data_IF_439831873217
#
_entry.id   IF_439831873217
#
_cell.length_a   1.000
_cell.length_b   1.000
_cell.length_c   1.000
_cell.angle_alpha   90.00
_cell.angle_beta   90.00
_cell.angle_gamma   90.00
#
_symmetry.space_group_name_H-M   'P 1'
#
loop_
_entity.id
_entity.type
_entity.pdbx_description
1 polymer ?
#
# COMPACT_ATOMS: atom_id res chain seq x y z
N UNK A 1 -35.37 -81.44 40.71
CA UNK A 1 -35.80 -80.35 39.45
C UNK A 1 -35.63 -79.55 40.10
N UNK A 2 -36.02 -78.78 41.37
CA UNK A 2 -35.24 -77.40 41.53
C UNK A 2 -34.09 -77.41 41.75
N UNK A 3 -33.04 -77.81 41.96
CA UNK A 3 -32.03 -77.88 42.00
C UNK A 3 -31.32 -78.06 40.53
N UNK A 4 -31.47 -78.37 40.24
CA UNK A 4 -31.17 -78.30 38.45
C UNK A 4 -31.16 -77.09 37.89
N UNK A 5 -32.72 -76.56 38.11
CA UNK A 5 -33.26 -75.04 37.55
C UNK A 5 -31.91 -74.25 37.82
N UNK A 6 -31.73 -74.19 38.80
CA UNK A 6 -30.78 -73.30 39.81
C UNK A 6 -29.22 -73.85 39.34
N UNK A 7 -28.87 -74.56 38.79
CA UNK A 7 -27.00 -74.87 38.56
C UNK A 7 -27.58 -74.29 37.21
N UNK A 8 -28.49 -74.79 36.34
CA UNK A 8 -28.77 -74.04 35.05
C UNK A 8 -29.03 -72.52 34.92
N UNK A 9 -29.48 -71.93 35.48
CA UNK A 9 -29.52 -70.63 36.00
C UNK A 9 -28.44 -69.69 36.43
N UNK A 10 -27.12 -70.51 37.17
CA UNK A 10 -26.20 -69.98 37.57
C UNK A 10 -25.27 -69.99 36.88
N UNK A 11 -25.25 -71.12 35.76
CA UNK A 11 -24.12 -72.01 34.68
C UNK A 11 -24.29 -70.85 33.63
N UNK A 12 -25.85 -70.13 33.18
CA UNK A 12 -25.88 -69.28 32.26
C UNK A 12 -25.50 -68.18 32.11
N UNK A 13 -26.04 -67.66 33.60
CA UNK A 13 -25.22 -66.23 34.67
C UNK A 13 -24.04 -66.11 34.19
N UNK A 14 -23.14 -67.10 34.76
CA UNK A 14 -21.69 -67.06 34.61
C UNK A 14 -21.36 -67.05 33.46
N UNK A 15 -21.93 -67.72 32.41
CA UNK A 15 -21.63 -67.63 31.18
C UNK A 15 -21.71 -66.16 30.26
N UNK A 16 -23.21 -65.63 30.99
CA UNK A 16 -23.11 -64.28 30.05
C UNK A 16 -22.34 -63.23 31.08
N UNK A 17 -21.76 -62.96 31.99
CA UNK A 17 -20.98 -62.56 32.34
C UNK A 17 -19.06 -62.75 32.12
N UNK A 18 -18.72 -63.49 31.72
CA UNK A 18 -17.69 -64.29 31.02
C UNK A 18 -17.49 -63.23 29.76
N UNK A 19 -19.06 -63.68 29.04
CA UNK A 19 -19.20 -63.13 27.36
C UNK A 19 -19.37 -61.82 27.29
N UNK A 20 -19.63 -60.53 28.69
CA UNK A 20 -19.62 -59.59 28.51
C UNK A 20 -18.46 -59.08 29.10
N UNK A 21 -18.03 -59.45 29.92
CA UNK A 21 -16.57 -59.25 30.36
C UNK A 21 -15.18 -59.66 29.55
N UNK A 22 -15.64 -60.63 28.23
CA UNK A 22 -14.58 -60.88 27.44
C UNK A 22 -14.69 -59.68 26.23
N UNK A 23 -15.48 -59.03 25.74
CA UNK A 23 -15.73 -57.89 24.90
C UNK A 23 -15.10 -56.85 25.26
N UNK A 24 -14.28 -56.34 24.72
CA UNK A 24 -14.00 -54.83 25.53
C UNK A 24 -13.81 -53.80 24.02
N UNK A 25 -14.07 -52.52 24.27
CA UNK A 25 -14.10 -51.51 23.11
C UNK A 25 -12.88 -50.65 23.43
N UNK A 26 -12.37 -50.71 22.81
CA UNK A 26 -10.88 -49.51 22.61
C UNK A 26 -11.25 -48.34 22.16
N UNK A 27 -11.65 -46.69 22.87
CA UNK A 27 -12.05 -45.67 21.73
C UNK A 27 -10.72 -45.20 20.57
N UNK A 28 -11.49 -44.70 19.78
CA UNK A 28 -10.06 -43.90 18.52
C UNK A 28 -8.60 -43.43 19.64
N UNK A 29 -8.04 -43.53 18.78
CA UNK A 29 -6.70 -42.71 19.80
C UNK A 29 -6.39 -43.38 20.97
N UNK A 30 -6.53 -44.15 21.17
CA UNK A 30 -6.00 -44.94 22.43
C UNK A 30 -5.50 -46.70 22.38
N UNK A 31 -4.79 -46.97 23.16
CA UNK A 31 -4.64 -48.26 23.04
C UNK A 31 -4.33 -48.61 24.73
N UNK A 32 -4.82 -50.04 24.80
CA UNK A 32 -4.84 -50.39 25.93
C UNK A 32 -3.62 -51.94 25.83
N UNK A 33 -2.69 -51.23 26.69
CA UNK A 33 -2.01 -52.46 27.06
C UNK A 33 -2.73 -53.52 28.39
N UNK A 34 -1.89 -55.37 27.65
CA UNK A 34 -2.73 -56.01 28.12
C UNK A 34 -1.29 -57.20 28.75
N UNK A 35 -1.74 -57.67 29.67
CA UNK A 35 -0.93 -58.98 30.55
C UNK A 35 -1.75 -59.61 30.78
N UNK A 36 -0.88 -60.94 30.43
CA UNK A 36 -1.41 -62.24 31.32
C UNK A 36 -0.35 -62.85 32.23
N UNK A 37 -1.18 -62.99 33.45
CA UNK A 37 -0.30 -63.01 34.31
C UNK A 37 0.96 -62.90 34.30
N UNK A 38 0.88 -61.13 34.22
CA UNK A 38 2.11 -60.28 34.49
C UNK A 38 2.90 -60.54 33.18
N UNK A 39 2.84 -61.04 32.36
CA UNK A 39 3.91 -60.89 31.00
C UNK A 39 3.17 -60.14 29.98
N UNK A 40 3.65 -59.18 29.20
CA UNK A 40 3.21 -58.35 28.12
C UNK A 40 2.55 -60.03 27.12
N UNK A 41 1.26 -59.49 26.42
CA UNK A 41 0.89 -60.61 25.45
C UNK A 41 0.23 -59.61 24.37
N UNK A 42 -0.49 -58.40 23.98
CA UNK A 42 -0.45 -58.12 23.32
C UNK A 42 -1.00 -56.46 23.74
N UNK A 43 -1.45 -56.14 22.68
CA UNK A 43 -1.70 -54.57 22.37
C UNK A 43 -3.13 -54.27 21.95
N UNK A 44 -3.93 -53.98 22.38
CA UNK A 44 -5.36 -53.57 21.70
C UNK A 44 -5.42 -52.19 21.09
N UNK A 45 -5.63 -52.17 19.90
CA UNK A 45 -5.98 -51.32 18.83
C UNK A 45 -7.68 -50.63 18.88
N UNK A 46 -7.65 -49.69 18.75
CA UNK A 46 -8.85 -48.95 18.51
C UNK A 46 -9.63 -49.58 17.84
N UNK A 47 -11.57 -49.98 18.21
CA UNK A 47 -12.21 -50.95 18.12
C UNK A 47 -12.50 -52.02 18.74
N UNK A 48 -13.06 -53.18 18.49
CA UNK A 48 -13.94 -54.11 19.61
C UNK A 48 -12.42 -54.93 19.49
N UNK A 49 -12.32 -55.65 20.36
CA UNK A 49 -11.41 -56.57 21.04
C UNK A 49 -11.81 -57.66 21.80
N UNK A 50 -11.63 -58.90 21.73
CA UNK A 50 -11.72 -60.32 22.84
C UNK A 50 -10.69 -60.98 23.78
N UNK A 51 -11.03 -60.44 25.33
CA UNK A 51 -10.41 -60.20 26.27
C UNK A 51 -10.21 -61.74 26.74
N UNK A 52 -9.80 -62.89 27.25
CA UNK A 52 -9.58 -63.87 27.99
C UNK A 52 -10.24 -62.94 29.59
N UNK A 53 -11.09 -63.30 30.00
CA UNK A 53 -11.76 -62.84 31.57
C UNK A 53 -10.89 -63.47 32.21
N UNK A 54 -10.44 -63.06 33.52
CA UNK A 54 -9.68 -63.57 34.89
C UNK A 54 -7.87 -63.66 34.46
N UNK A 55 -7.93 -64.04 33.07
CA UNK A 55 -6.46 -64.01 33.07
C UNK A 55 -5.84 -62.81 32.58
N UNK A 56 -6.13 -62.37 31.42
CA UNK A 56 -5.98 -61.12 30.70
C UNK A 56 -6.67 -59.80 31.95
N UNK A 57 -5.51 -59.47 31.82
CA UNK A 57 -5.43 -58.00 33.12
C UNK A 57 -4.92 -56.23 31.82
N UNK A 58 -5.92 -55.51 31.75
CA UNK A 58 -5.26 -54.50 31.42
C UNK A 58 -4.51 -53.63 32.10
N UNK A 59 -2.76 -53.45 32.05
CA UNK A 59 -2.35 -52.94 33.06
C UNK A 59 -2.37 -51.08 32.52
N UNK A 60 -2.37 -50.88 31.38
CA UNK A 60 -2.05 -49.42 31.50
C UNK A 60 -3.26 -48.98 30.12
N UNK A 61 -3.56 -47.88 30.17
CA UNK A 61 -4.50 -47.16 28.86
C UNK A 61 -4.09 -45.84 28.33
N UNK A 62 -3.09 -46.19 27.02
CA UNK A 62 -2.30 -44.97 26.45
C UNK A 62 -2.84 -44.29 25.88
N UNK A 63 -3.07 -42.44 25.84
CA UNK A 63 -3.46 -41.83 25.22
C UNK A 63 -2.55 -41.55 24.20
N UNK A 64 -2.61 -41.76 22.71
CA UNK A 64 -1.98 -41.24 21.72
C UNK A 64 -2.43 -40.29 20.94
N UNK A 65 -3.05 -39.08 21.19
CA UNK A 65 -3.18 -37.65 20.89
C UNK A 65 -2.02 -37.23 21.63
N UNK A 66 -1.52 -35.64 20.76
CA UNK A 66 -0.94 -34.83 21.15
C UNK A 66 -1.36 -34.15 22.63
N UNK A 67 -0.18 -34.65 23.54
CA UNK A 67 -0.63 -33.59 24.58
C UNK A 67 0.18 -32.65 24.65
N UNK A 68 0.01 -31.79 25.55
CA UNK A 68 0.99 -30.59 25.87
C UNK A 68 1.59 -30.71 27.64
N UNK A 69 2.92 -30.79 27.98
CA UNK A 69 2.93 -29.99 28.96
C UNK A 69 3.83 -29.09 29.52
N UNK A 70 3.41 -28.19 30.07
CA UNK A 70 4.27 -27.01 30.77
C UNK A 70 5.51 -27.45 31.80
N UNK A 71 6.74 -27.22 31.66
CA UNK A 71 7.55 -27.67 32.94
C UNK A 71 7.91 -26.16 33.80
N UNK A 72 8.18 -26.27 34.87
CA UNK A 72 8.19 -24.80 35.87
C UNK A 72 9.44 -24.35 35.13
N UNK A 73 9.70 -22.92 35.24
CA UNK A 73 10.86 -22.25 35.08
C UNK A 73 12.01 -22.51 35.91
N UNK A 74 13.08 -23.17 34.90
CA UNK A 74 14.36 -23.33 35.93
C UNK A 74 15.29 -22.21 35.37
N UNK A 75 15.94 -22.00 36.58
CA UNK A 75 16.95 -20.95 36.42
C UNK A 75 18.57 -21.56 35.70
N UNK A 76 19.49 -21.02 34.52
CA UNK A 76 19.94 -21.51 33.63
C UNK A 76 21.45 -20.19 33.61
N UNK A 77 22.42 -20.76 33.86
CA UNK A 77 23.81 -19.67 33.74
C UNK A 77 24.05 -19.34 32.12
N UNK A 78 24.03 -18.31 31.83
CA UNK A 78 24.48 -18.20 30.42
C UNK A 78 25.78 -17.81 30.43
N UNK A 79 26.32 -17.76 28.90
CA UNK A 79 27.61 -17.50 29.06
C UNK A 79 28.18 -16.12 29.15
N UNK A 80 27.84 -15.59 29.48
CA UNK A 80 27.49 -13.82 30.02
C UNK A 80 27.71 -14.46 31.76
N UNK A 81 27.59 -15.47 32.08
CA UNK A 81 27.28 -15.14 33.75
C UNK A 81 26.20 -15.14 34.03
N UNK A 82 25.07 -14.44 33.32
CA UNK A 82 23.42 -14.38 34.14
C UNK A 82 23.04 -15.49 34.69
N UNK A 83 21.85 -15.32 35.44
CA UNK A 83 21.13 -16.13 35.88
C UNK A 83 19.51 -16.10 35.22
N UNK A 84 19.18 -16.74 34.12
CA UNK A 84 18.25 -16.44 33.36
C UNK A 84 17.21 -17.99 34.11
N UNK A 85 15.84 -17.32 34.16
CA UNK A 85 15.15 -18.45 34.35
C UNK A 85 14.02 -18.49 33.10
N UNK A 86 14.27 -20.07 32.29
CA UNK A 86 13.40 -20.32 31.31
C UNK A 86 11.95 -21.30 31.70
N UNK A 87 10.91 -20.56 31.17
CA UNK A 87 9.69 -21.43 31.06
C UNK A 87 9.94 -22.63 29.26
N UNK A 88 8.93 -23.34 29.40
CA UNK A 88 9.22 -24.23 28.24
C UNK A 88 8.02 -25.48 28.30
N UNK A 89 7.34 -25.20 26.84
CA UNK A 89 6.50 -26.65 26.70
C UNK A 89 6.66 -26.84 25.59
N UNK A 90 6.27 -28.27 26.18
CA UNK A 90 6.99 -29.65 25.35
C UNK A 90 5.27 -30.13 24.62
N UNK A 91 5.29 -30.57 23.43
CA UNK A 91 4.21 -30.92 22.72
C UNK A 91 4.77 -32.49 22.34
N UNK A 92 4.48 -34.00 22.71
CA UNK A 92 4.64 -34.69 22.70
C UNK A 92 3.32 -35.91 22.26
N UNK A 93 3.58 -36.73 21.63
CA UNK A 93 2.21 -37.80 21.75
C UNK A 93 3.37 -39.24 21.87
N UNK A 94 2.02 -40.20 22.31
CA UNK A 94 2.91 -41.41 22.79
C UNK A 94 2.89 -41.69 21.06
N UNK A 95 4.01 -43.00 20.44
CA UNK A 95 3.57 -43.75 19.30
C UNK A 95 3.73 -45.23 19.05
N UNK A 96 4.23 -45.92 20.89
CA UNK A 96 4.20 -46.96 20.83
C UNK A 96 3.61 -47.23 22.57
N UNK A 97 2.61 -47.36 22.33
CA UNK A 97 1.77 -48.16 23.82
C UNK A 97 3.06 -48.90 24.96
N UNK A 98 3.77 -49.98 24.30
CA UNK A 98 4.45 -51.30 25.15
C UNK A 98 5.56 -50.44 25.41
N UNK A 99 6.58 -49.44 24.21
CA UNK A 99 7.71 -49.12 25.15
C UNK A 99 7.30 -48.13 26.06
N UNK A 100 6.56 -46.79 25.44
CA UNK A 100 5.55 -46.40 26.75
C UNK A 100 5.42 -46.91 28.26
N UNK A 101 5.28 -47.76 28.26
CA UNK A 101 4.70 -48.86 30.05
C UNK A 101 5.86 -49.43 30.03
N UNK A 102 6.65 -49.40 29.60
CA UNK A 102 7.69 -50.96 29.32
C UNK A 102 9.63 -50.16 29.62
N UNK A 103 9.77 -49.53 28.80
CA UNK A 103 11.34 -48.72 28.73
C UNK A 103 11.33 -47.59 29.48
N UNK A 104 10.24 -47.01 30.33
CA UNK A 104 10.40 -46.19 31.18
C UNK A 104 9.34 -46.16 32.36
N UNK A 105 9.62 -45.98 33.50
CA UNK A 105 8.92 -45.64 34.65
C UNK A 105 7.87 -44.67 34.58
N UNK A 106 8.53 -43.34 34.42
CA UNK A 106 7.80 -41.59 34.20
C UNK A 106 8.13 -41.28 33.26
N UNK A 107 8.27 -41.31 31.51
CA UNK A 107 8.56 -40.54 31.25
C UNK A 107 8.81 -38.81 30.89
N UNK A 108 7.43 -38.51 31.61
CA UNK A 108 7.02 -37.25 31.63
C UNK A 108 8.09 -36.38 32.68
N UNK A 109 8.81 -37.14 33.57
CA UNK A 109 9.59 -36.39 34.42
C UNK A 109 11.09 -36.85 33.92
N UNK A 110 11.32 -37.78 33.47
CA UNK A 110 12.76 -38.19 32.19
C UNK A 110 12.50 -36.98 31.04
N UNK A 111 11.20 -36.59 30.67
CA UNK A 111 12.11 -35.89 29.35
C UNK A 111 12.01 -34.05 29.87
N UNK A 112 11.38 -33.84 31.18
CA UNK A 112 11.76 -32.87 32.23
C UNK A 112 13.16 -33.08 32.51
N UNK A 113 13.96 -33.54 32.78
CA UNK A 113 14.99 -34.15 33.14
C UNK A 113 15.97 -33.74 31.94
N UNK A 114 16.04 -34.35 30.83
CA UNK A 114 16.65 -34.07 29.96
C UNK A 114 16.21 -32.77 28.84
N UNK A 115 15.17 -32.10 29.36
CA UNK A 115 14.63 -30.80 28.60
C UNK A 115 15.60 -29.75 29.55
N UNK A 116 15.80 -29.69 30.78
CA UNK A 116 17.01 -29.02 31.98
C UNK A 116 17.97 -29.47 31.24
N UNK A 117 18.84 -30.47 30.87
CA UNK A 117 19.96 -30.63 30.83
C UNK A 117 20.36 -30.10 29.59
N UNK A 118 19.55 -30.20 28.81
CA UNK A 118 19.58 -30.23 26.95
C UNK A 118 19.28 -28.26 27.01
N UNK A 119 18.28 -27.82 27.59
CA UNK A 119 18.48 -26.49 27.99
C UNK A 119 19.56 -25.79 28.77
N UNK A 120 20.72 -25.92 29.69
CA UNK A 120 21.75 -25.96 30.44
C UNK A 120 23.19 -25.91 30.01
N UNK A 121 22.77 -27.13 28.34
CA UNK A 121 23.91 -26.78 27.52
C UNK A 121 23.77 -26.10 26.21
N UNK A 122 22.43 -25.81 26.01
CA UNK A 122 22.92 -24.85 24.71
C UNK A 122 22.69 -23.61 25.08
N UNK A 123 21.96 -22.89 25.99
CA UNK A 123 21.34 -21.95 26.39
C UNK A 123 23.11 -21.33 27.83
N UNK A 124 23.71 -22.37 27.87
CA UNK A 124 25.57 -22.08 28.45
C UNK A 124 26.18 -21.51 27.41
N UNK A 125 26.11 -21.60 26.00
CA UNK A 125 27.28 -21.09 24.86
C UNK A 125 26.61 -20.26 24.07
N UNK A 126 25.30 -19.41 24.99
CA UNK A 126 24.60 -18.50 24.11
C UNK A 126 24.95 -17.01 25.27
N UNK A 127 25.06 -15.99 24.70
CA UNK A 127 24.79 -14.53 25.97
C UNK A 127 23.10 -14.43 26.21
N UNK A 128 23.14 -13.62 27.08
CA UNK A 128 21.63 -13.10 27.06
C UNK A 128 20.93 -12.63 25.97
N UNK A 129 21.35 -11.93 24.83
CA UNK A 129 21.21 -10.89 24.09
C UNK A 129 20.54 -12.60 22.92
N UNK A 130 21.82 -12.88 22.08
CA UNK A 130 21.09 -14.08 21.25
C UNK A 130 20.46 -15.35 22.22
N UNK A 131 20.51 -15.29 23.56
CA UNK A 131 19.13 -16.48 23.98
C UNK A 131 18.01 -15.71 23.25
N UNK A 132 17.40 -14.36 23.96
CA UNK A 132 16.58 -13.91 23.68
C UNK A 132 16.09 -13.71 22.19
N UNK A 133 16.93 -13.77 21.37
CA UNK A 133 16.87 -13.46 19.59
C UNK A 133 16.46 -14.83 18.88
N UNK A 134 17.63 -15.70 19.25
CA UNK A 134 17.39 -17.07 18.84
C UNK A 134 16.78 -18.00 18.89
N UNK A 135 15.49 -17.61 19.59
CA UNK A 135 14.80 -18.52 19.96
C UNK A 135 14.27 -20.04 18.91
N UNK A 136 13.93 -19.50 18.16
CA UNK A 136 14.17 -20.44 16.81
C UNK A 136 15.29 -21.69 16.61
N UNK A 137 16.27 -21.49 16.88
CA UNK A 137 17.32 -22.14 17.13
C UNK A 137 17.50 -22.86 18.27
N UNK A 138 17.40 -22.26 18.97
CA UNK A 138 16.97 -22.96 20.37
C UNK A 138 15.94 -24.50 20.37
N UNK A 139 14.40 -23.97 20.16
CA UNK A 139 13.61 -24.69 20.18
C UNK A 139 13.88 -26.02 18.52
N UNK A 140 14.60 -25.99 17.54
CA UNK A 140 15.13 -26.87 16.86
C UNK A 140 16.39 -27.80 17.19
N UNK A 141 17.30 -27.40 18.19
CA UNK A 141 18.28 -28.20 19.06
C UNK A 141 17.69 -28.95 19.61
N UNK A 142 16.81 -28.25 20.45
CA UNK A 142 15.91 -28.62 21.62
C UNK A 142 14.75 -30.64 21.45
N UNK A 143 14.47 -30.07 20.36
CA UNK A 143 13.61 -30.96 19.83
C UNK A 143 14.25 -31.74 19.20
N UNK A 144 15.64 -32.11 18.59
CA UNK A 144 16.37 -32.99 18.19
C UNK A 144 16.58 -33.67 19.02
N UNK A 145 17.71 -32.85 20.13
CA UNK A 145 18.66 -33.94 20.72
C UNK A 145 16.74 -34.64 22.04
N UNK A 146 15.58 -34.18 22.27
CA UNK A 146 14.58 -34.45 22.91
C UNK A 146 14.29 -35.98 22.12
N UNK A 147 13.56 -35.23 20.64
CA UNK A 147 13.03 -36.54 19.64
C UNK A 147 14.06 -37.92 19.31
N UNK A 148 14.99 -37.85 19.53
CA UNK A 148 15.95 -39.16 19.14
C UNK A 148 15.83 -39.56 20.62
N UNK A 149 16.38 -38.88 21.81
CA UNK A 149 16.16 -39.77 22.84
C UNK A 149 14.78 -40.94 23.37
N UNK A 150 14.27 -39.91 23.26
CA UNK A 150 12.67 -39.95 23.91
C UNK A 150 11.60 -41.16 22.55
N UNK A 151 12.38 -40.77 21.39
CA UNK A 151 12.11 -42.16 20.43
C UNK A 151 12.35 -43.65 21.25
N UNK A 152 13.15 -44.10 22.30
CA UNK A 152 13.45 -45.30 22.42
C UNK A 152 12.39 -45.92 23.76
N UNK A 153 11.47 -44.73 24.06
CA UNK A 153 10.39 -44.87 25.22
C UNK A 153 9.26 -45.06 24.37
N UNK A 154 9.35 -44.83 22.51
CA UNK A 154 8.12 -44.92 22.25
C UNK A 154 7.36 -43.71 22.17
N UNK A 155 7.88 -42.70 22.23
CA UNK A 155 7.84 -41.14 22.51
C UNK A 155 7.83 -40.32 21.69
N UNK A 156 7.35 -39.52 20.75
CA UNK A 156 7.49 -38.20 19.72
C UNK A 156 7.19 -37.47 20.33
N UNK A 157 8.22 -36.21 20.29
CA UNK A 157 8.42 -34.81 20.52
C UNK A 157 7.68 -34.35 19.17
N UNK A 158 6.70 -34.04 18.82
CA UNK A 158 6.35 -33.06 17.93
C UNK A 158 7.11 -31.60 17.71
N UNK A 159 7.16 -30.64 18.84
CA UNK A 159 7.49 -29.56 19.19
C UNK A 159 8.11 -29.39 20.72
N UNK A 160 8.92 -28.31 20.63
CA UNK A 160 9.60 -27.84 21.87
C UNK A 160 9.57 -26.26 21.35
N UNK A 161 8.63 -25.41 22.90
CA UNK A 161 8.46 -23.60 22.86
C UNK A 161 9.01 -22.93 23.94
N UNK A 162 9.54 -22.43 23.81
CA UNK A 162 10.03 -21.59 24.75
C UNK A 162 9.41 -20.63 25.04
N UNK A 163 8.59 -20.81 26.01
CA UNK A 163 7.48 -19.52 26.45
C UNK A 163 7.92 -18.33 26.85
N UNK A 164 8.80 -18.38 27.82
CA UNK A 164 9.43 -17.11 28.34
C UNK A 164 11.45 -17.07 28.62
N UNK A 165 11.98 -16.36 28.53
CA UNK A 165 13.47 -16.09 29.01
C UNK A 165 13.37 -15.38 30.11
N UNK A 166 13.60 -15.00 31.06
CA UNK A 166 13.68 -14.11 32.52
C UNK A 166 14.58 -13.63 32.98
N UNK A 167 15.57 -12.85 32.17
CA UNK A 167 16.37 -12.09 32.93
C UNK A 167 16.72 -11.63 34.45
N UNK A 168 17.60 -11.78 35.39
CA UNK A 168 16.67 -10.51 36.48
C UNK A 168 16.85 -9.49 36.50
N UNK A 169 16.12 -9.39 37.77
CA UNK A 169 15.54 -7.80 37.58
C UNK A 169 16.46 -6.51 37.18
N UNK A 170 17.54 -6.59 37.77
CA UNK A 170 18.52 -5.75 37.77
C UNK A 170 18.86 -5.59 36.08
N UNK A 171 19.27 -6.36 35.23
CA UNK A 171 19.21 -6.55 34.07
C UNK A 171 18.38 -5.91 33.27
N UNK A 172 17.17 -6.54 33.89
CA UNK A 172 15.89 -6.20 32.81
C UNK A 172 15.62 -4.73 32.68
N UNK A 173 15.82 -3.70 33.84
CA UNK A 173 15.61 -2.57 33.93
C UNK A 173 16.64 -1.88 33.08
N UNK A 174 18.10 -2.24 33.45
CA UNK A 174 18.83 -1.87 32.66
C UNK A 174 18.75 -1.67 31.23
N UNK A 175 18.08 -3.16 30.67
CA UNK A 175 17.73 -3.34 29.25
C UNK A 175 16.63 -2.63 28.69
N UNK A 176 15.85 -2.43 29.68
CA UNK A 176 14.73 -1.78 29.05
C UNK A 176 15.06 -0.14 28.89
N UNK A 177 15.77 0.72 29.95
CA UNK A 177 16.78 1.75 29.77
C UNK A 177 16.66 1.90 28.38
N UNK A 178 18.20 1.29 28.08
CA UNK A 178 18.45 1.10 27.05
C UNK A 178 17.87 0.90 25.70
N UNK A 179 17.06 -0.21 25.48
CA UNK A 179 16.31 -0.14 24.56
C UNK A 179 15.51 1.24 24.15
N UNK A 180 14.78 1.58 25.41
CA UNK A 180 14.46 3.17 25.45
C UNK A 180 15.00 4.06 24.84
N UNK A 181 16.18 4.69 25.65
CA UNK A 181 17.20 5.42 25.11
C UNK A 181 17.56 5.04 23.30
N UNK A 182 17.83 3.91 23.18
CA UNK A 182 17.91 3.57 21.45
C UNK A 182 17.21 3.56 20.63
N UNK A 183 15.46 3.44 20.92
CA UNK A 183 14.85 3.94 20.62
C UNK A 183 14.22 5.73 19.99
N UNK A 184 14.70 5.83 21.20
CA UNK A 184 14.44 7.77 21.61
C UNK A 184 15.40 8.13 20.14
N UNK A 185 16.89 7.69 20.41
CA UNK A 185 17.68 7.82 19.23
C UNK A 185 17.60 8.43 17.73
N UNK A 186 17.26 6.69 17.39
CA UNK A 186 16.74 6.49 16.34
C UNK A 186 15.43 7.30 16.19
N UNK A 187 14.62 7.57 16.61
CA UNK A 187 13.11 7.97 15.90
C UNK A 187 13.88 10.15 15.90
N UNK A 188 14.38 10.07 16.53
CA UNK A 188 15.22 11.66 16.40
C UNK A 188 15.98 11.59 15.28
N UNK A 189 16.77 10.76 14.78
CA UNK A 189 17.54 10.66 13.46
C UNK A 189 16.27 10.46 12.52
N UNK A 190 15.35 9.53 12.61
CA UNK A 190 14.51 9.35 11.06
C UNK A 190 13.66 11.01 11.15
N UNK A 191 13.29 11.27 12.67
CA UNK A 191 12.56 12.51 12.44
C UNK A 191 13.38 13.75 11.55
N UNK A 192 14.83 13.85 12.07
CA UNK A 192 15.85 14.79 11.62
C UNK A 192 16.15 14.32 10.04
N UNK A 193 16.35 13.63 9.67
CA UNK A 193 16.33 12.69 8.19
C UNK A 193 15.10 13.44 7.36
N UNK A 194 14.19 12.76 8.47
CA UNK A 194 12.88 13.44 7.25
C UNK A 194 12.43 15.01 7.13
N UNK A 195 12.87 15.52 8.34
CA UNK A 195 13.02 17.02 7.72
C UNK A 195 13.62 17.75 6.88
N UNK A 196 15.19 17.01 6.51
CA UNK A 196 15.88 17.65 5.78
C UNK A 196 15.38 17.31 4.20
N UNK A 197 14.39 15.85 4.01
CA UNK A 197 14.55 15.70 3.40
C UNK A 197 13.27 16.30 2.76
N UNK A 198 12.32 16.48 3.65
CA UNK A 198 11.35 17.29 3.25
C UNK A 198 11.91 18.77 2.72
N UNK A 199 12.38 19.71 3.42
CA UNK A 199 13.16 20.61 2.78
C UNK A 199 13.88 20.95 1.73
N UNK A 200 14.53 19.58 1.46
CA UNK A 200 14.79 19.34 0.15
C UNK A 200 14.09 19.63 -1.08
N UNK A 201 13.22 18.60 -0.81
CA UNK A 201 11.94 18.47 -2.18
C UNK A 201 11.33 20.01 -1.79
N UNK A 202 10.77 20.43 -0.97
CA UNK A 202 10.53 21.91 -0.58
C UNK A 202 11.35 23.17 -1.79
N UNK A 203 12.48 22.93 -1.96
CA UNK A 203 13.33 23.75 -2.05
C UNK A 203 13.06 23.12 -3.75
N UNK A 204 13.48 22.05 -4.13
CA UNK A 204 13.35 21.34 -5.22
C UNK A 204 12.04 21.90 -6.64
N UNK A 205 10.86 21.55 -5.62
CA UNK A 205 9.88 21.99 -6.04
C UNK A 205 9.33 23.39 -6.22
N UNK A 206 10.14 24.30 -5.30
CA UNK A 206 10.28 25.71 -5.50
C UNK A 206 10.85 26.52 -6.48
N UNK A 207 11.82 25.82 -7.09
CA UNK A 207 12.74 25.66 -8.12
C UNK A 207 11.80 25.65 -9.51
N UNK A 208 11.73 24.48 -9.33
CA UNK A 208 10.89 23.83 -10.71
C UNK A 208 9.93 24.76 -11.09
N UNK A 209 8.92 25.18 -9.71
CA UNK A 209 8.11 25.71 -10.13
C UNK A 209 8.25 27.38 -10.56
N UNK A 210 9.42 28.20 -10.28
CA UNK A 210 10.04 29.31 -10.51
C UNK A 210 10.32 29.23 -12.13
N UNK A 211 10.70 28.37 -12.33
CA UNK A 211 11.49 28.04 -13.82
C UNK A 211 10.10 27.87 -14.95
N UNK A 212 8.75 26.78 -14.56
CA UNK A 212 8.03 26.74 -15.33
C UNK A 212 7.09 28.03 -15.05
N UNK A 213 6.98 28.68 -14.36
CA UNK A 213 6.45 30.21 -14.11
C UNK A 213 6.89 31.12 -15.47
N UNK A 214 8.50 31.08 -15.46
CA UNK A 214 9.42 31.88 -16.05
C UNK A 214 8.99 31.51 -17.75
N UNK A 215 8.85 30.43 -18.09
CA UNK A 215 9.21 30.03 -19.36
C UNK A 215 7.57 30.00 -20.16
N UNK A 216 6.66 29.62 -18.82
CA UNK A 216 4.73 30.09 -19.50
C UNK A 216 5.13 31.80 -19.60
N UNK A 217 5.42 32.79 -18.87
CA UNK A 217 5.65 33.96 -18.93
C UNK A 217 6.07 34.48 -20.25
N UNK A 218 7.26 33.71 -20.38
CA UNK A 218 7.69 33.69 -21.71
C UNK A 218 7.38 33.59 -22.81
N UNK A 219 6.65 32.70 -22.83
CA UNK A 219 5.94 31.79 -23.93
C UNK A 219 4.51 32.80 -23.71
N UNK A 220 3.81 33.01 -23.19
CA UNK A 220 2.47 34.11 -23.34
C UNK A 220 2.83 35.34 -23.96
N UNK A 221 3.85 35.98 -23.43
CA UNK A 221 4.54 37.13 -23.98
C UNK A 221 4.89 36.86 -25.93
N UNK A 222 5.39 35.88 -25.86
CA UNK A 222 5.95 35.71 -27.24
C UNK A 222 4.20 35.66 -28.35
N UNK A 223 3.33 34.27 -27.77
CA UNK A 223 2.13 34.55 -28.23
C UNK A 223 1.51 35.90 -28.36
N UNK A 224 1.25 36.05 -27.70
CA UNK A 224 0.40 37.69 -27.62
C UNK A 224 1.01 38.52 -28.64
N UNK A 225 2.62 38.55 -28.49
CA UNK A 225 3.32 39.64 -29.61
C UNK A 225 2.76 39.23 -30.98
N UNK A 226 2.93 37.64 -31.52
CA UNK A 226 2.89 37.28 -32.57
C UNK A 226 1.25 36.79 -32.85
N UNK A 227 0.35 37.17 -31.42
CA UNK A 227 -1.62 37.91 -32.17
C UNK A 227 -1.48 38.84 -32.70
N UNK A 228 -0.95 40.11 -31.83
CA UNK A 228 -0.76 41.65 -32.23
C UNK A 228 -0.22 42.02 -33.37
N UNK A 229 0.78 41.02 -34.22
CA UNK A 229 1.17 41.11 -35.40
C UNK A 229 0.70 40.79 -36.36
N UNK A 230 -0.10 39.50 -35.99
CA UNK A 230 -0.83 38.80 -37.19
C UNK A 230 -1.97 39.59 -36.97
N UNK A 231 -2.68 40.24 -35.94
CA UNK A 231 -3.94 41.03 -36.06
C UNK A 231 -3.12 42.61 -36.65
N UNK A 232 -2.18 43.17 -36.50
CA UNK A 232 -2.10 44.64 -37.20
C UNK A 232 -1.66 43.90 -39.02
N UNK A 233 -1.42 42.41 -39.25
CA UNK A 233 -0.91 42.43 -40.83
C UNK A 233 -2.00 42.68 -41.48
N UNK A 234 -3.22 41.18 -40.43
CA UNK A 234 -4.53 41.30 -41.40
C UNK A 234 -5.33 42.47 -41.32
N UNK A 235 -5.49 43.56 -40.43
CA UNK A 235 -5.67 45.02 -40.83
C UNK A 235 -5.09 45.84 -42.17
N UNK A 236 -3.78 46.05 -41.83
CA UNK A 236 -2.93 46.58 -42.48
C UNK A 236 -3.57 45.59 -44.16
N UNK A 237 -3.39 44.44 -44.60
CA UNK A 237 -3.74 43.59 -45.61
C UNK A 237 -4.99 43.93 -46.52
N UNK A 238 -6.08 43.87 -45.24
CA UNK A 238 -7.12 44.56 -45.82
C UNK A 238 -7.49 45.87 -46.25
N UNK A 239 -6.95 46.53 -45.54
CA UNK A 239 -6.53 48.12 -45.96
C UNK A 239 -5.98 48.70 -47.45
N UNK A 240 -4.94 47.72 -47.51
CA UNK A 240 -4.28 47.75 -48.75
C UNK A 240 -5.20 47.25 -49.85
N UNK A 241 -5.69 46.13 -49.96
CA UNK A 241 -6.68 45.68 -50.94
C UNK A 241 -7.81 46.37 -51.36
N UNK A 242 -8.19 46.75 -49.67
CA UNK A 242 -9.54 48.13 -50.45
C UNK A 242 -9.29 49.17 -50.81
N UNK A 243 -7.78 49.21 -51.15
CA UNK A 243 -7.53 50.81 -52.22
C UNK A 243 -8.14 51.98 -51.67
N UNK A 244 -8.10 52.77 -50.54
CA UNK A 244 -9.34 53.45 -50.15
C UNK A 244 -8.73 55.12 -50.67
N UNK A 245 -9.24 55.78 -51.31
CA UNK A 245 -9.07 56.60 -51.68
C UNK A 245 -8.69 57.64 -51.16
N UNK A 246 -7.17 58.22 -51.14
CA UNK A 246 -6.64 59.25 -50.06
C UNK A 246 -7.47 60.86 -49.54
N UNK A 247 -8.72 60.65 -49.45
CA UNK A 247 -9.48 61.21 -48.82
C UNK A 247 -10.11 60.79 -47.87
N UNK A 248 -10.02 59.45 -48.05
CA UNK A 248 -10.95 58.38 -46.54
C UNK A 248 -10.02 58.10 -46.39
N UNK A 249 -8.44 58.19 -46.38
CA UNK A 249 -7.38 57.48 -45.00
C UNK A 249 -7.30 59.23 -44.53
N UNK A 250 -7.24 60.10 -44.96
CA UNK A 250 -7.71 61.49 -44.33
C UNK A 250 -8.56 61.75 -43.34
N UNK A 251 -9.75 61.17 -43.50
CA UNK A 251 -10.74 61.32 -42.33
C UNK A 251 -10.70 60.56 -41.50
N UNK A 252 -9.90 59.14 -41.87
CA UNK A 252 -9.76 58.15 -41.02
C UNK A 252 -8.66 58.28 -39.90
N UNK A 253 -7.96 59.56 -39.96
CA UNK A 253 -6.52 59.79 -39.75
C UNK A 253 -7.47 61.18 -38.44
N UNK A 254 -8.63 61.93 -38.92
CA UNK A 254 -8.82 62.80 -38.22
C UNK A 254 -10.02 62.10 -37.50
N UNK A 255 -10.74 61.27 -37.28
CA UNK A 255 -11.40 60.31 -36.50
C UNK A 255 -10.37 59.77 -35.48
N UNK A 256 -9.03 59.53 -36.10
CA UNK A 256 -8.24 58.88 -34.53
C UNK A 256 -7.69 59.61 -34.04
N UNK A 257 -7.38 61.43 -34.19
CA UNK A 257 -7.24 61.85 -33.80
C UNK A 257 -7.77 62.31 -32.22
N UNK A 258 -9.18 62.02 -31.50
CA UNK A 258 -9.26 62.22 -30.87
C UNK A 258 -8.75 60.55 -29.73
N UNK A 259 -8.66 59.70 -30.65
CA UNK A 259 -8.47 58.64 -29.64
C UNK A 259 -6.67 58.91 -28.94
N UNK A 260 -5.87 59.58 -29.97
CA UNK A 260 -4.40 59.88 -29.56
C UNK A 260 -4.52 61.29 -28.58
N UNK A 261 -5.89 62.29 -28.82
CA UNK A 261 -5.68 62.97 -27.83
C UNK A 261 -6.47 62.76 -26.41
N UNK A 262 -6.73 61.61 -26.02
CA UNK A 262 -7.14 60.90 -24.44
C UNK A 262 -6.30 60.23 -24.36
N UNK A 263 -4.68 59.79 -24.90
CA UNK A 263 -3.58 58.81 -24.47
C UNK A 263 -2.92 60.16 -23.24
N UNK A 264 -2.47 59.44 -21.77
CA UNK A 264 -1.85 59.95 -20.84
C UNK A 264 -0.26 60.64 -21.54
N UNK A 265 -0.27 61.05 -22.46
CA UNK A 265 1.25 61.18 -23.05
C UNK A 265 1.58 62.00 -24.26
N UNK A 266 0.29 63.50 -24.06
CA UNK A 266 0.23 64.48 -25.49
C UNK A 266 1.04 65.64 -25.36
N UNK A 267 2.43 65.14 -25.71
CA UNK A 267 3.26 66.62 -25.98
C UNK A 267 4.02 66.75 -27.29
N UNK A 268 3.89 66.08 -28.13
CA UNK A 268 5.00 66.25 -29.38
C UNK A 268 3.70 66.15 -30.68
N UNK A 269 3.49 67.27 -31.16
CA UNK A 269 2.90 67.07 -32.56
C UNK A 269 4.05 67.41 -33.65
N UNK A 270 3.75 66.18 -34.61
CA UNK A 270 4.59 65.78 -36.07
C UNK A 270 3.50 66.38 -36.64
N UNK A 271 3.80 67.63 -37.88
CA UNK A 271 3.56 67.19 -38.76
C UNK A 271 4.08 66.74 -40.11
N UNK A 272 3.21 66.21 -41.16
CA UNK A 272 4.28 65.38 -41.89
C UNK A 272 4.54 65.89 -43.31
N UNK A 273 5.61 65.53 -43.92
CA UNK A 273 6.21 66.68 -44.85
C UNK A 273 5.61 66.67 -45.79
N UNK A 274 4.25 65.74 -46.10
CA UNK A 274 3.43 65.83 -46.87
C UNK A 274 2.42 66.67 -47.44
N UNK A 275 2.21 67.19 -46.12
CA UNK A 275 1.05 68.71 -45.88
C UNK A 275 1.94 70.01 -46.46
N UNK A 276 3.36 69.71 -46.58
CA UNK A 276 4.36 71.48 -46.40
C UNK A 276 4.69 70.84 -48.40
N UNK A 277 4.59 69.39 -49.12
CA UNK A 277 4.98 69.61 -50.58
C UNK A 277 3.58 69.99 -51.08
N UNK A 278 2.17 69.46 -50.49
CA UNK A 278 1.21 70.16 -51.01
C UNK A 278 0.80 71.64 -51.10
N UNK A 279 1.35 72.75 -50.58
CA UNK A 279 1.25 74.29 -50.20
C UNK A 279 2.81 74.39 -51.49
N UNK A 280 3.47 73.97 -51.39
CA UNK A 280 4.49 74.23 -52.46
C UNK A 280 4.07 73.64 -53.67
N UNK A 281 3.04 73.32 -54.27
CA UNK A 281 1.99 73.28 -55.31
C UNK A 281 1.11 74.66 -55.77
N UNK A 282 1.15 75.53 -54.73
CA UNK A 282 -0.11 77.02 -55.08
C UNK A 282 1.34 77.59 -55.45
N UNK A 283 2.25 77.93 -55.35
CA UNK A 283 3.49 78.80 -55.86
C UNK A 283 4.11 79.32 -57.02
N UNK A 284 3.47 78.21 -57.91
CA UNK A 284 5.00 78.30 -59.46
C UNK A 284 4.02 78.12 -60.62
N UNK A 285 3.26 79.48 -60.71
CA UNK A 285 2.72 79.90 -61.94
C UNK A 285 3.86 80.15 -62.98
N UNK A 286 3.67 79.79 -63.98
CA UNK A 286 4.48 80.45 -65.34
C UNK A 286 6.47 79.74 -65.53
N UNK A 287 6.43 78.56 -65.83
CA UNK A 287 7.84 77.41 -65.99
C UNK A 287 7.69 76.81 -66.13
N UNK A 288 7.22 75.20 -66.90
CA UNK A 288 7.96 74.19 -67.42
C UNK A 288 6.57 73.06 -67.90
N UNK A 289 5.96 73.33 -68.64
CA UNK A 289 5.31 72.53 -69.80
C UNK A 289 6.09 71.75 -70.59
N UNK A 290 6.77 71.08 -70.38
CA UNK A 290 7.22 69.43 -71.30
C UNK A 290 8.18 68.87 -70.44
N UNK A 291 7.26 67.75 -70.24
CA UNK A 291 7.59 65.92 -70.13
C UNK A 291 6.74 65.05 -69.56
N UNK A 292 4.90 64.90 -70.20
CA UNK A 292 3.97 64.00 -70.64
C UNK A 292 4.62 62.57 -69.52
N UNK A 293 4.19 61.33 -68.95
CA UNK A 293 2.87 60.85 -69.22
C UNK A 293 2.89 59.89 -68.59
N UNK A 294 1.63 58.77 -67.58
CA UNK A 294 1.30 57.92 -68.14
C UNK A 294 1.38 56.86 -66.88
N UNK A 295 0.50 56.61 -66.04
CA UNK A 295 0.14 55.35 -65.85
C UNK A 295 -1.29 55.66 -65.39
N UNK A 296 -2.06 54.39 -66.08
CA UNK A 296 -3.53 54.08 -66.01
C UNK A 296 -3.51 52.32 -65.39
N UNK A 297 -3.91 51.93 -64.61
CA UNK A 297 -3.92 50.49 -64.02
C UNK A 297 -4.47 49.68 -64.88
N UNK A 298 -3.73 48.60 -65.28
CA UNK A 298 -4.35 47.46 -65.85
C UNK A 298 -4.98 46.28 -64.79
N UNK A 299 -5.90 45.92 -65.71
CA UNK A 299 -7.00 44.91 -64.72
C UNK A 299 -6.57 43.21 -64.48
N UNK A 300 -5.99 42.67 -63.72
CA UNK A 300 -5.24 41.64 -63.58
C UNK A 300 -4.91 41.29 -62.49
N UNK A 301 -6.11 41.30 -61.03
CA UNK A 301 -6.50 40.61 -60.10
C UNK A 301 -7.79 39.43 -59.51
N UNK A 302 -8.07 38.83 -59.90
CA UNK A 302 -9.01 37.53 -59.54
C UNK A 302 -8.78 36.44 -59.01
N UNK A 303 -7.53 36.02 -59.20
CA UNK A 303 -6.94 34.67 -58.96
C UNK A 303 -6.29 34.89 -57.70
N UNK A 304 -5.53 35.76 -56.78
CA UNK A 304 -4.91 35.66 -55.87
C UNK A 304 -5.76 35.26 -54.59
N UNK A 305 -7.04 36.05 -54.60
CA UNK A 305 -8.19 36.01 -53.53
C UNK A 305 -8.26 34.67 -53.22
N UNK A 306 -8.34 33.75 -54.21
CA UNK A 306 -8.91 32.35 -54.12
C UNK A 306 -7.60 31.13 -53.54
N UNK A 307 -6.41 31.81 -53.69
CA UNK A 307 -5.42 30.62 -53.11
C UNK A 307 -5.08 31.34 -51.63
N UNK A 308 -5.15 32.45 -51.21
CA UNK A 308 -5.31 33.21 -49.37
C UNK A 308 -6.58 32.44 -48.59
N UNK A 309 -7.75 32.01 -49.35
CA UNK A 309 -8.34 31.49 -48.92
C UNK A 309 -8.34 29.74 -48.94
N UNK A 310 -7.62 29.42 -49.52
CA UNK A 310 -7.40 27.76 -49.43
C UNK A 310 -6.26 27.34 -48.87
N UNK A 311 -5.71 28.19 -48.40
CA UNK A 311 -4.36 28.23 -47.58
C UNK A 311 -4.56 28.24 -46.40
N UNK A 312 -5.53 29.37 -45.57
CA UNK A 312 -6.71 29.81 -44.58
C UNK A 312 -7.34 28.55 -44.50
N UNK A 313 -7.99 27.67 -44.94
CA UNK A 313 -9.11 26.96 -44.73
C UNK A 313 -8.61 25.34 -44.36
N UNK A 314 -6.75 24.97 -45.02
CA UNK A 314 -5.95 24.21 -44.95
C UNK A 314 -5.26 24.34 -43.50
N UNK A 315 -4.97 25.60 -43.16
CA UNK A 315 -4.40 25.97 -41.88
C UNK A 315 -5.70 25.96 -40.94
N UNK A 316 -6.51 25.93 -40.67
CA UNK A 316 -7.98 25.87 -40.13
C UNK A 316 -7.92 24.25 -40.07
N UNK A 317 -8.00 23.63 -40.74
CA UNK A 317 -7.73 22.39 -40.71
C UNK A 317 -6.83 21.58 -40.12
N UNK A 318 -5.79 22.13 -40.65
CA UNK A 318 -4.29 21.27 -39.63
C UNK A 318 -4.41 21.91 -37.82
N UNK A 319 -4.69 22.94 -37.78
CA UNK A 319 -4.81 23.01 -36.46
C UNK A 319 -5.77 22.47 -35.42
N UNK A 320 -7.17 22.38 -36.26
CA UNK A 320 -7.93 21.28 -35.59
C UNK A 320 -7.80 20.18 -35.34
N UNK A 321 -6.92 19.17 -36.30
CA UNK A 321 -6.23 17.96 -36.45
C UNK A 321 -5.15 17.57 -35.51
N UNK A 322 -4.63 19.00 -35.02
CA UNK A 322 -4.06 18.89 -34.13
C UNK A 322 -4.32 18.96 -32.54
N UNK A 323 -5.28 19.69 -32.59
CA UNK A 323 -5.66 19.84 -31.28
C UNK A 323 -7.28 18.54 -30.79
N UNK A 324 -7.07 17.76 -31.98
CA UNK A 324 -8.28 16.44 -31.36
C UNK A 324 -6.65 15.24 -31.11
N UNK A 325 -5.75 15.58 -31.84
CA UNK A 325 -4.99 14.62 -31.85
C UNK A 325 -4.21 14.96 -29.71
N UNK A 326 -3.50 16.16 -29.62
CA UNK A 326 -3.60 16.88 -28.59
C UNK A 326 -4.27 16.20 -27.32
N UNK A 327 -5.90 16.14 -27.67
CA UNK A 327 -7.10 15.54 -26.85
C UNK A 327 -6.92 14.27 -26.75
N UNK A 328 -6.65 13.58 -27.39
CA UNK A 328 -6.71 12.20 -27.47
C UNK A 328 -5.25 11.58 -27.14
N UNK A 329 -4.06 12.28 -27.12
CA UNK A 329 -2.75 12.07 -26.18
C UNK A 329 -3.08 11.97 -24.63
N UNK A 330 -3.82 13.27 -24.11
CA UNK A 330 -4.05 13.45 -23.34
C UNK A 330 -4.72 12.52 -22.23
N UNK A 331 -6.36 12.03 -23.05
CA UNK A 331 -7.05 10.97 -22.63
C UNK A 331 -6.25 9.63 -22.37
N UNK A 332 -5.44 9.33 -23.50
CA UNK A 332 -5.05 7.62 -23.21
C UNK A 332 -3.56 8.14 -21.66
N UNK A 333 -2.81 9.03 -21.69
CA UNK A 333 -2.27 9.40 -20.49
C UNK A 333 -3.02 9.44 -19.16
N UNK A 334 -4.26 9.84 -19.32
CA UNK A 334 -4.81 10.00 -18.00
C UNK A 334 -5.50 8.34 -17.71
N UNK A 335 -5.62 7.76 -18.78
CA UNK A 335 -6.24 6.48 -18.94
C UNK A 335 -5.12 5.06 -18.54
N UNK A 336 -3.79 5.88 -18.87
CA UNK A 336 -2.77 5.02 -18.54
C UNK A 336 -2.07 5.19 -17.07
N UNK A 337 -2.66 6.66 -16.39
CA UNK A 337 -2.62 7.26 -14.83
C UNK A 337 -3.22 6.42 -14.03
N UNK A 338 -4.80 6.65 -14.56
CA UNK A 338 -5.59 5.33 -13.71
C UNK A 338 -5.55 4.03 -13.56
N UNK A 339 -4.94 3.65 -14.29
CA UNK A 339 -4.73 1.96 -14.58
C UNK A 339 -6.39 1.23 -15.23
N UNK A 340 -7.06 2.38 -15.93
CA UNK A 340 -8.07 1.51 -16.00
C UNK A 340 -9.45 1.65 -15.51
N UNK A 341 -9.39 2.73 -14.17
CA UNK A 341 -10.58 2.92 -13.89
C UNK A 341 -11.42 4.14 -14.00
N UNK A 342 -12.38 4.32 -14.48
CA UNK A 342 -12.93 5.67 -14.10
C UNK A 342 -13.09 6.29 -12.91
N UNK A 343 -12.87 8.03 -12.82
CA UNK A 343 -12.96 8.55 -11.34
C UNK A 343 -14.59 8.27 -11.21
N UNK A 344 -14.57 7.73 -9.69
CA UNK A 344 -16.14 8.00 -9.34
C UNK A 344 -15.85 9.36 -8.70
N UNK A 345 -16.90 10.17 -9.47
CA UNK A 345 -17.08 11.90 -9.26
C UNK A 345 -17.61 11.53 -7.67
N UNK A 346 -16.88 12.47 -7.42
CA UNK A 346 -17.27 12.79 -5.63
C UNK A 346 -18.94 13.22 -6.13
N UNK A 347 -20.05 12.58 -4.68
CA UNK A 347 -21.70 12.54 -4.98
C UNK A 347 -21.96 14.17 -5.33
N UNK A 348 -22.78 14.29 -5.73
CA UNK A 348 -22.93 15.88 -5.81
C UNK A 348 -23.98 16.14 -4.89
N UNK A 349 -23.39 17.39 -4.38
CA UNK A 349 -24.20 18.12 -3.48
C UNK A 349 -25.46 18.10 -3.45
N UNK A 350 -26.58 17.44 -2.33
CA UNK A 350 -27.94 17.53 -2.97
C UNK A 350 -28.59 18.98 -2.83
N UNK A 351 -29.31 18.87 -3.97
CA UNK A 351 -29.99 20.42 -3.72
C UNK A 351 -30.76 21.18 -2.81
N UNK A 352 -30.43 22.54 -2.58
CA UNK A 352 -30.68 23.19 -1.52
C UNK A 352 -32.14 23.75 -2.12
N UNK A 353 -33.12 23.38 -1.69
CA UNK A 353 -34.75 23.42 -2.23
C UNK A 353 -34.52 25.10 -1.98
N UNK A 354 -35.55 26.20 -2.80
CA UNK A 354 -35.55 27.42 -2.62
C UNK A 354 -36.13 28.05 -1.94
N UNK A 355 -37.28 27.17 -0.51
CA UNK A 355 -37.64 27.93 0.40
C UNK A 355 -36.60 28.15 1.38
N UNK A 356 -35.17 27.70 1.45
CA UNK A 356 -34.14 27.62 2.78
C UNK A 356 -33.52 28.79 2.11
N UNK A 357 -33.62 29.63 1.28
CA UNK A 357 -33.19 30.74 0.84
C UNK A 357 -33.70 32.00 1.38
N UNK A 358 -34.78 31.92 1.70
CA UNK A 358 -35.87 33.20 2.29
C UNK A 358 -35.51 33.00 4.04
N UNK A 359 -35.08 33.75 4.77
CA UNK A 359 -34.83 34.25 5.98
C UNK A 359 -35.89 33.78 6.41
N UNK A 360 -36.05 33.47 7.64
CA UNK A 360 -37.11 33.30 8.83
C UNK A 360 -37.06 34.72 9.41
N UNK A 361 -37.77 35.63 9.14
CA UNK A 361 -38.36 36.79 9.66
C UNK A 361 -38.49 36.06 11.31
N UNK A 362 -38.12 36.18 12.54
CA UNK A 362 -38.83 36.11 13.87
C UNK A 362 -39.22 37.13 14.28
N UNK A 363 -40.73 36.07 14.34
CA UNK A 363 -41.79 36.77 15.09
C UNK A 363 -43.15 36.15 15.06
N UNK A 364 -43.83 34.93 16.06
CA UNK A 364 -44.97 34.60 16.12
C UNK A 364 -45.08 33.19 16.77
N UNK A 365 -44.34 32.97 17.82
CA UNK A 365 -45.09 32.88 19.61
C UNK A 365 -46.34 32.80 18.64
N UNK A 366 -46.36 31.47 19.63
CA UNK A 366 -47.97 30.86 20.30
C UNK A 366 -48.84 29.52 20.01
N UNK A 367 -49.07 29.00 20.82
CA UNK A 367 -50.34 27.72 21.48
C UNK A 367 -50.78 26.55 20.55
N UNK A 368 -50.54 25.85 21.60
CA UNK A 368 -51.00 24.13 20.93
C UNK A 368 -50.58 23.37 22.87
#
# INVERSE_FOLDING_TARGET
MEFAAVLLIAIAVIMVVTLVKAVRIVPQQRQDVVERLGKYKRTLNPGLNLLVPFIDAVRTKVDMREQVVSFPPQPVITSDNLVVSIDTVLYYKVVDAVRATYEIANFIQAIEQLTVTTLRNVIGSLDLERALTSREEINRHLSGVLDETTGRWGIKVTRVEIKAIEPPPSIRDSMEKQMRAERDRRAAILTAEGHKQSQILSAEGEKQAAVLRADGDRQARILQAEGQAKAIRTVFDAIHQANPSQKVLAYQYLQALPQIANGSANKVWIVPAELTKALEGMGGALGGLSRMVGDEPSPEASDTASEVEREAAEAARAAANAAQEIHNEVRVAEAQATGGKTPQGLPAPEPVSPDSLLGDQPGQRERG
#
